data_IF_795764310166
#
_entry.id   IF_795764310166
#
_cell.length_a   1.000
_cell.length_b   1.000
_cell.length_c   1.000
_cell.angle_alpha   90.00
_cell.angle_beta   90.00
_cell.angle_gamma   90.00
#
_symmetry.space_group_name_H-M   'P 1'
#
loop_
_entity.id
_entity.type
_entity.pdbx_description
1 polymer ?
#
# COMPACT_ATOMS: atom_id res chain seq x y z
N UNK A 1 -24.54 -4.67 -21.79
CA UNK A 1 -24.90 -2.95 -21.37
C UNK A 1 -24.70 -1.91 -22.04
N UNK A 2 -24.07 -2.70 -23.71
CA UNK A 2 -23.96 -1.78 -24.57
C UNK A 2 -24.24 -0.51 -24.86
N UNK A 3 -25.33 0.02 -24.99
CA UNK A 3 -26.58 1.51 -25.40
C UNK A 3 -26.20 2.18 -24.26
N UNK A 4 -26.56 1.58 -23.02
CA UNK A 4 -26.41 2.42 -21.90
C UNK A 4 -24.93 2.82 -21.57
N UNK A 5 -23.75 2.29 -21.66
CA UNK A 5 -22.82 2.58 -21.44
C UNK A 5 -22.06 3.54 -22.42
N UNK A 6 -22.38 3.35 -23.70
CA UNK A 6 -22.27 4.77 -24.43
C UNK A 6 -22.75 6.13 -24.23
N UNK A 7 -24.26 5.76 -23.71
CA UNK A 7 -24.63 7.20 -23.32
C UNK A 7 -24.12 8.03 -22.00
N UNK A 8 -23.93 6.94 -20.78
CA UNK A 8 -23.12 7.58 -20.17
C UNK A 8 -21.97 8.16 -20.52
N UNK A 9 -20.82 7.60 -21.48
CA UNK A 9 -19.97 8.26 -21.49
C UNK A 9 -20.34 9.59 -22.23
N UNK A 10 -21.02 9.15 -23.50
CA UNK A 10 -21.42 10.63 -24.06
C UNK A 10 -21.47 11.97 -23.27
N UNK A 11 -22.75 11.74 -22.05
CA UNK A 11 -22.82 12.73 -21.27
C UNK A 11 -21.49 12.67 -20.24
N UNK A 12 -20.99 11.80 -20.04
CA UNK A 12 -19.82 12.61 -19.16
C UNK A 12 -18.72 12.93 -19.86
N UNK A 13 -18.49 12.69 -21.31
CA UNK A 13 -17.36 13.67 -22.44
C UNK A 13 -17.81 15.19 -22.09
N UNK A 14 -19.47 15.60 -22.05
CA UNK A 14 -19.52 16.90 -22.24
C UNK A 14 -19.07 17.51 -20.55
N UNK A 15 -19.17 16.64 -19.57
CA UNK A 15 -19.08 17.20 -18.32
C UNK A 15 -17.10 17.55 -17.85
N UNK A 16 -16.64 16.48 -18.82
CA UNK A 16 -15.18 16.52 -18.18
C UNK A 16 -14.65 16.33 -19.71
N UNK A 17 -14.65 16.88 -20.19
CA UNK A 17 -14.02 17.13 -22.31
C UNK A 17 -12.47 16.50 -22.14
N UNK A 18 -11.35 16.32 -20.85
CA UNK A 18 -10.80 15.92 -20.90
C UNK A 18 -10.36 14.10 -20.77
N UNK A 19 -11.76 13.69 -20.67
CA UNK A 19 -11.72 12.18 -21.07
C UNK A 19 -12.51 11.93 -22.09
N UNK A 20 -12.44 10.47 -22.53
CA UNK A 20 -12.25 10.19 -24.21
C UNK A 20 -12.37 8.85 -23.71
N UNK A 21 -12.96 8.11 -24.71
CA UNK A 21 -13.60 6.73 -25.42
C UNK A 21 -11.67 6.32 -25.65
N UNK A 22 -11.61 5.43 -25.37
CA UNK A 22 -10.11 4.61 -25.10
C UNK A 22 -10.29 3.68 -26.19
N UNK A 23 -8.94 3.16 -26.83
CA UNK A 23 -9.24 2.29 -28.05
C UNK A 23 -9.91 0.61 -27.61
N UNK A 24 -9.61 0.26 -26.32
CA UNK A 24 -10.34 -0.99 -25.88
C UNK A 24 -11.75 -0.94 -25.13
N UNK A 25 -12.71 0.18 -25.86
CA UNK A 25 -13.84 0.47 -25.55
C UNK A 25 -14.90 -0.59 -26.18
N UNK A 26 -14.83 -1.94 -25.47
CA UNK A 26 -16.04 -2.44 -26.28
C UNK A 26 -16.93 -3.47 -25.25
N UNK A 27 -18.33 -3.84 -25.51
CA UNK A 27 -19.22 -4.42 -24.46
C UNK A 27 -19.74 -5.74 -25.34
N UNK A 28 -19.11 -7.00 -25.32
CA UNK A 28 -19.38 -7.81 -26.60
C UNK A 28 -20.02 -8.88 -25.40
N UNK A 29 -19.62 -8.88 -24.28
CA UNK A 29 -19.98 -10.08 -23.81
C UNK A 29 -19.70 -9.40 -21.95
N UNK A 30 -20.31 -10.40 -21.06
CA UNK A 30 -19.99 -10.60 -19.36
C UNK A 30 -18.89 -10.98 -19.61
N UNK A 31 -18.53 -12.17 -20.00
CA UNK A 31 -17.21 -13.50 -20.11
C UNK A 31 -15.85 -12.34 -20.28
N UNK A 32 -16.20 -11.55 -21.87
CA UNK A 32 -15.47 -11.22 -22.18
C UNK A 32 -15.29 -10.00 -21.55
N UNK A 33 -15.62 -8.95 -21.06
CA UNK A 33 -15.49 -8.11 -20.07
C UNK A 33 -14.52 -8.22 -18.63
N UNK A 34 -15.10 -9.44 -18.00
CA UNK A 34 -14.25 -9.84 -16.66
C UNK A 34 -13.11 -10.28 -17.32
N UNK A 35 -12.51 -11.09 -17.74
CA UNK A 35 -11.32 -11.15 -18.03
C UNK A 35 -10.52 -10.17 -18.91
N UNK A 36 -11.12 -9.29 -19.93
CA UNK A 36 -10.33 -8.04 -20.08
C UNK A 36 -10.05 -6.96 -18.55
N UNK A 37 -10.81 -6.73 -17.92
CA UNK A 37 -10.61 -5.79 -16.72
C UNK A 37 -9.34 -7.04 -16.05
N UNK A 38 -9.63 -8.12 -15.67
CA UNK A 38 -8.50 -9.06 -14.95
C UNK A 38 -7.29 -8.86 -15.47
N UNK A 39 -7.05 -9.05 -16.33
CA UNK A 39 -5.53 -9.21 -17.55
C UNK A 39 -5.24 -7.26 -17.24
N UNK A 40 -6.00 -6.30 -17.02
CA UNK A 40 -5.79 -4.96 -17.21
C UNK A 40 -6.00 -4.34 -18.54
N UNK A 41 -6.35 -5.21 -19.60
CA UNK A 41 -6.73 -4.49 -20.76
C UNK A 41 -7.78 -3.51 -21.01
N UNK A 42 -8.42 -3.67 -19.41
CA UNK A 42 -9.74 -2.61 -19.59
C UNK A 42 -9.68 -1.65 -18.08
N UNK A 43 -10.19 -0.55 -17.77
CA UNK A 43 -10.23 0.56 -16.93
C UNK A 43 -12.05 -0.42 -15.37
N UNK A 44 -13.21 -0.88 -16.81
CA UNK A 44 -13.98 -1.11 -16.14
C UNK A 44 -14.60 -2.40 -16.96
N UNK A 45 -15.53 -3.11 -16.36
CA UNK A 45 -16.41 -4.18 -16.53
C UNK A 45 -17.48 -4.46 -16.35
N UNK A 46 -18.77 -3.70 -17.06
CA UNK A 46 -19.70 -3.90 -17.00
C UNK A 46 -20.48 -5.40 -17.32
N UNK A 47 -21.28 -5.85 -16.22
CA UNK A 47 -21.70 -7.09 -16.43
C UNK A 47 -23.13 -6.81 -15.81
N UNK A 48 -23.87 -7.77 -16.36
CA UNK A 48 -25.59 -8.34 -16.02
C UNK A 48 -25.54 -9.01 -15.05
N UNK A 49 -24.62 -9.59 -14.29
CA UNK A 49 -24.53 -10.47 -13.36
C UNK A 49 -23.46 -10.71 -12.34
N UNK A 50 -23.33 -11.05 -11.26
CA UNK A 50 -22.12 -11.56 -10.46
C UNK A 50 -21.25 -12.33 -11.24
N UNK A 51 -19.93 -11.75 -11.17
CA UNK A 51 -18.84 -13.04 -11.60
C UNK A 51 -19.00 -14.26 -10.51
N UNK A 52 -18.70 -15.65 -12.15
CA UNK A 52 -18.68 -16.66 -11.15
C UNK A 52 -17.26 -16.99 -10.29
N UNK A 53 -17.67 -18.27 -9.44
CA UNK A 53 -16.89 -18.45 -8.68
C UNK A 53 -15.32 -18.57 -9.16
N UNK A 54 -15.47 -18.77 -10.46
CA UNK A 54 -14.40 -19.73 -11.08
C UNK A 54 -13.72 -18.42 -12.40
N UNK A 55 -14.59 -17.27 -12.58
CA UNK A 55 -14.26 -16.43 -12.71
C UNK A 55 -13.50 -15.33 -11.85
N UNK A 56 -13.34 -15.71 -10.50
CA UNK A 56 -13.13 -15.35 -8.93
C UNK A 56 -11.81 -15.63 -9.28
N UNK A 57 -11.69 -16.92 -9.00
CA UNK A 57 -10.79 -17.82 -8.61
C UNK A 57 -8.77 -17.40 -9.33
N UNK A 58 -9.08 -16.90 -10.45
CA UNK A 58 -7.31 -16.37 -10.69
C UNK A 58 -7.06 -15.20 -9.64
N UNK A 59 -8.13 -14.29 -9.15
CA UNK A 59 -7.35 -13.27 -8.45
C UNK A 59 -7.00 -13.59 -6.85
N UNK A 60 -7.30 -15.13 -6.85
CA UNK A 60 -6.82 -15.47 -5.35
C UNK A 60 -5.43 -16.56 -5.39
N UNK A 61 -5.05 -16.14 -6.84
CA UNK A 61 -4.12 -17.68 -7.34
C UNK A 61 -2.88 -16.90 -8.30
N UNK A 62 -3.73 -16.28 -9.30
CA UNK A 62 -2.29 -15.76 -10.38
C UNK A 62 -1.79 -14.24 -9.62
N UNK A 63 -2.43 -13.49 -8.98
CA UNK A 63 -2.72 -12.25 -8.53
C UNK A 63 -1.83 -12.07 -7.42
N UNK A 64 -1.43 -13.03 -6.59
CA UNK A 64 -0.96 -13.08 -5.69
C UNK A 64 0.54 -12.20 -5.31
N UNK A 65 0.65 -11.26 -4.90
CA UNK A 65 1.87 -10.35 -4.78
C UNK A 65 1.32 -8.82 -5.35
N UNK A 66 2.24 -7.81 -6.08
CA UNK A 66 2.05 -6.45 -6.74
C UNK A 66 0.28 -6.61 -7.67
N UNK A 67 -0.03 -7.81 -7.73
CA UNK A 67 -1.38 -7.10 -8.26
C UNK A 67 -2.34 -7.88 -7.54
N UNK A 68 -2.36 -7.90 -6.29
CA UNK A 68 -3.28 -7.98 -5.51
C UNK A 68 -4.92 -6.91 -5.74
N UNK A 69 -5.61 -7.13 -6.17
CA UNK A 69 -6.56 -6.89 -6.82
C UNK A 69 -7.88 -7.35 -7.07
N UNK A 70 -8.63 -7.03 -5.93
CA UNK A 70 -10.37 -7.58 -6.21
C UNK A 70 -11.09 -7.18 -7.15
N UNK A 71 -11.91 -7.49 -7.53
CA UNK A 71 -13.39 -6.61 -8.33
C UNK A 71 -14.29 -6.46 -7.52
N UNK A 72 -14.19 -4.79 -7.06
CA UNK A 72 -14.89 -4.08 -6.87
C UNK A 72 -16.63 -4.38 -7.24
N UNK A 73 -17.40 -4.31 -7.20
CA UNK A 73 -19.05 -5.09 -7.69
C UNK A 73 -19.41 -3.52 -7.39
N UNK A 74 -19.75 -2.74 -8.47
CA UNK A 74 -20.57 -1.23 -8.27
C UNK A 74 -21.89 -1.88 -9.03
N UNK A 75 -22.73 -1.42 -7.91
CA UNK A 75 -24.40 -1.72 -8.57
C UNK A 75 -25.04 -0.63 -9.35
N UNK A 76 -25.39 -0.50 -10.49
CA UNK A 76 -25.04 0.92 -11.21
C UNK A 76 -26.41 0.56 -11.95
N UNK A 77 -27.76 -0.31 -12.08
CA UNK A 77 -28.77 -0.12 -12.64
C UNK A 77 -29.13 -2.17 -12.29
N UNK A 78 -31.09 -2.00 -12.32
CA UNK A 78 -30.78 -3.33 -12.80
C UNK A 78 -31.58 -3.77 -14.22
N UNK A 79 -31.14 -5.10 -14.50
CA UNK A 79 -32.26 -5.84 -15.25
C UNK A 79 -32.90 -7.00 -15.41
N UNK A 80 -33.60 -6.63 -15.86
CA UNK A 80 -34.84 -8.08 -15.83
C UNK A 80 -35.17 -8.12 -13.63
N UNK A 81 -35.18 -7.63 -13.35
CA UNK A 81 -34.97 -7.68 -11.66
C UNK A 81 -33.70 -7.91 -10.91
N UNK A 82 -32.78 -8.39 -11.88
CA UNK A 82 -31.30 -8.60 -11.34
C UNK A 82 -30.70 -7.12 -11.22
N UNK A 83 -29.73 -7.36 -10.14
CA UNK A 83 -29.01 -6.20 -10.56
C UNK A 83 -27.56 -6.24 -11.44
N UNK A 84 -27.39 -5.06 -12.57
CA UNK A 84 -26.16 -4.96 -13.00
C UNK A 84 -25.55 -4.31 -12.49
N UNK A 85 -24.20 -4.40 -12.82
CA UNK A 85 -22.97 -3.87 -11.73
C UNK A 85 -21.66 -3.21 -13.07
N UNK A 86 -20.95 -2.53 -12.61
CA UNK A 86 -19.81 -1.74 -13.13
C UNK A 86 -18.63 -2.26 -12.13
N UNK A 87 -17.84 -3.83 -12.53
CA UNK A 87 -16.73 -4.09 -12.15
C UNK A 87 -15.78 -3.26 -12.43
N UNK A 88 -14.80 -3.17 -11.28
CA UNK A 88 -13.44 -2.44 -11.29
C UNK A 88 -12.36 -3.27 -10.62
N UNK A 89 -10.94 -2.91 -11.05
CA UNK A 89 -10.28 -3.41 -10.07
C UNK A 89 -9.63 -2.75 -9.11
N UNK A 90 -9.94 -3.32 -8.08
CA UNK A 90 -8.82 -2.32 -6.82
C UNK A 90 -8.12 -3.16 -5.78
N UNK A 91 -7.20 -2.46 -5.48
CA UNK A 91 -6.55 -2.85 -4.46
C UNK A 91 -6.96 -2.60 -2.98
N UNK A 92 -6.97 -3.96 -1.79
CA UNK A 92 -7.82 -3.52 -0.95
C UNK A 92 -7.08 -2.34 0.29
N UNK A 93 -7.99 -1.30 0.19
CA UNK A 93 -7.03 -0.18 0.46
C UNK A 93 -6.67 0.92 0.10
N UNK A 94 -6.68 0.85 -1.34
CA UNK A 94 -6.29 1.74 -2.25
C UNK A 94 -7.55 2.37 -2.86
N UNK A 95 -7.52 3.71 -3.25
CA UNK A 95 -8.43 4.38 -4.28
C UNK A 95 -8.29 4.19 -5.51
N UNK A 96 -9.80 4.11 -5.81
CA UNK A 96 -10.26 4.01 -7.30
C UNK A 96 -9.17 5.53 -7.94
N UNK A 97 -8.81 4.99 -9.36
CA UNK A 97 -8.12 6.08 -9.86
C UNK A 97 -9.18 6.71 -10.33
N UNK A 98 -8.72 8.29 -10.54
CA UNK A 98 -9.87 9.53 -10.64
C UNK A 98 -10.52 9.20 -11.68
N UNK A 99 -9.75 9.06 -12.82
CA UNK A 99 -11.30 9.41 -14.19
C UNK A 99 -12.14 7.85 -13.47
N UNK A 100 -11.78 6.74 -13.29
CA UNK A 100 -12.98 5.89 -13.10
C UNK A 100 -14.07 5.97 -11.99
N UNK A 101 -13.21 6.45 -10.92
CA UNK A 101 -13.93 7.08 -9.86
C UNK A 101 -15.31 8.07 -10.21
N UNK A 102 -14.71 9.31 -10.55
CA UNK A 102 -15.77 10.13 -11.40
C UNK A 102 -16.45 9.56 -12.42
N UNK A 103 -16.32 8.59 -13.49
CA UNK A 103 -17.68 7.95 -13.85
C UNK A 103 -18.28 7.25 -13.24
N UNK A 104 -17.79 6.12 -12.16
CA UNK A 104 -18.93 5.78 -11.47
C UNK A 104 -19.80 6.81 -10.66
N UNK A 105 -19.51 7.85 -9.94
CA UNK A 105 -20.20 8.26 -9.39
C UNK A 105 -21.09 9.32 -9.88
N UNK A 106 -20.76 9.44 -11.44
CA UNK A 106 -21.46 9.97 -12.49
C UNK A 106 -23.15 9.40 -12.84
N UNK A 107 -22.72 8.02 -12.98
CA UNK A 107 -23.51 6.92 -13.57
C UNK A 107 -24.49 6.64 -12.02
N UNK A 108 -24.12 7.05 -10.91
CA UNK A 108 -24.76 6.85 -9.08
C UNK A 108 -25.37 8.36 -9.47
N UNK A 109 -25.17 9.10 -9.92
CA UNK A 109 -25.51 10.51 -10.09
C UNK A 109 -27.19 10.40 -10.74
N UNK A 110 -27.27 11.74 -10.33
CA UNK A 110 -29.29 11.96 -10.76
C UNK A 110 -29.18 11.77 -12.42
N UNK A 111 -28.29 12.10 -13.09
CA UNK A 111 -28.32 12.34 -14.23
C UNK A 111 -28.13 11.17 -14.78
N UNK A 112 -27.36 10.48 -14.38
CA UNK A 112 -26.57 9.13 -14.97
C UNK A 112 -27.87 8.05 -14.38
N UNK A 113 -28.99 7.85 -13.83
CA UNK A 113 -29.50 7.41 -13.29
C UNK A 113 -30.97 7.66 -14.05
N UNK A 114 -31.31 8.89 -14.52
CA UNK A 114 -32.26 9.22 -15.27
C UNK A 114 -32.06 8.96 -17.27
N UNK A 115 -30.39 9.01 -17.30
CA UNK A 115 -30.27 7.74 -18.48
C UNK A 115 -30.16 6.43 -18.40
N UNK A 116 -30.25 6.11 -17.55
CA UNK A 116 -31.08 4.62 -17.05
C UNK A 116 -32.65 4.30 -17.43
N UNK A 117 -33.52 5.03 -16.64
CA UNK A 117 -34.70 5.50 -16.96
C UNK A 117 -35.36 5.48 -18.49
N UNK A 118 -33.77 5.73 -19.55
CA UNK A 118 -34.94 6.18 -20.69
C UNK A 118 -34.41 4.63 -21.41
N UNK A 119 -33.68 3.79 -21.40
CA UNK A 119 -33.51 2.28 -21.67
C UNK A 119 -34.93 1.25 -21.17
N UNK A 120 -35.90 0.59 -21.53
CA UNK A 120 -36.54 0.13 -21.56
C UNK A 120 -36.00 -0.94 -20.84
N UNK A 121 -35.10 -1.86 -21.09
CA UNK A 121 -34.22 -2.77 -20.41
C UNK A 121 -33.50 -2.63 -18.83
N UNK A 122 -33.35 -1.52 -18.53
CA UNK A 122 -32.78 -1.48 -17.13
C UNK A 122 -33.90 -0.30 -16.38
N UNK A 123 -33.48 -0.65 -15.05
CA UNK A 123 -34.10 -0.31 -14.10
C UNK A 123 -33.34 0.93 -13.13
N UNK A 124 -33.86 2.15 -13.02
CA UNK A 124 -32.16 3.33 -12.11
C UNK A 124 -32.51 2.46 -10.69
N UNK A 125 -31.74 2.60 -9.79
CA UNK A 125 -31.53 2.71 -8.90
C UNK A 125 -32.44 3.76 -7.76
N UNK A 126 -32.80 3.25 -6.95
CA UNK A 126 -33.41 4.48 -5.99
C UNK A 126 -32.17 5.43 -5.34
N UNK A 127 -32.14 6.23 -5.07
CA UNK A 127 -31.61 7.67 -4.63
C UNK A 127 -30.90 7.11 -3.17
N UNK A 128 -31.64 6.00 -2.20
CA UNK A 128 -30.92 5.48 -1.43
C UNK A 128 -30.05 4.35 -1.86
N UNK A 129 -29.91 3.40 -2.75
CA UNK A 129 -29.11 2.59 -3.39
C UNK A 129 -28.06 3.41 -4.02
N UNK A 130 -28.56 4.01 -4.67
CA UNK A 130 -27.12 4.85 -5.68
C UNK A 130 -25.76 5.59 -4.25
N UNK A 131 -26.85 6.28 -3.27
CA UNK A 131 -26.39 6.62 -2.41
C UNK A 131 -25.33 5.88 -1.73
N UNK A 132 -25.70 4.58 -1.43
CA UNK A 132 -24.91 3.58 -0.90
C UNK A 132 -23.68 3.09 -1.27
N UNK A 133 -24.04 2.49 -3.03
CA UNK A 133 -23.01 2.39 -3.97
C UNK A 133 -21.83 3.57 -3.95
N UNK A 134 -22.47 5.07 -3.98
CA UNK A 134 -21.83 6.19 -3.51
C UNK A 134 -20.18 6.23 -3.16
N UNK A 135 -21.09 5.92 -1.56
CA UNK A 135 -20.20 5.93 -0.47
C UNK A 135 -19.71 4.80 -0.81
N UNK A 136 -19.58 3.60 -1.42
CA UNK A 136 -18.31 2.56 -1.36
C UNK A 136 -16.96 2.74 -2.00
N UNK A 137 -17.53 3.80 -3.27
CA UNK A 137 -16.56 4.73 -3.96
C UNK A 137 -15.59 5.70 -3.24
N UNK A 138 -16.20 6.01 -1.84
CA UNK A 138 -15.54 7.11 -1.26
C UNK A 138 -13.99 6.51 0.00
N UNK A 139 -13.33 5.89 -0.83
CA UNK A 139 -11.76 5.29 -0.85
C UNK A 139 -10.74 6.45 0.37
N UNK A 140 -9.89 5.98 1.06
CA UNK A 140 -9.31 7.38 1.74
C UNK A 140 -8.10 7.45 0.60
N UNK A 141 -8.37 9.08 -0.34
CA UNK A 141 -7.11 9.13 -1.51
C UNK A 141 -5.99 10.09 -0.62
N UNK A 142 -4.79 9.86 -0.58
CA UNK A 142 -4.45 9.87 0.34
C UNK A 142 -3.54 11.47 -0.39
N UNK A 143 -3.11 12.51 0.37
CA UNK A 143 -2.99 14.14 -0.10
C UNK A 143 -1.30 14.10 -0.51
N UNK A 144 -1.77 14.62 -1.67
CA UNK A 144 -0.44 15.42 -2.30
C UNK A 144 0.20 16.65 -1.54
N UNK A 145 1.48 16.36 -0.72
CA UNK A 145 1.63 17.84 -0.48
C UNK A 145 2.39 18.68 -1.46
N UNK A 146 1.73 20.11 -1.60
CA UNK A 146 1.64 20.82 -2.38
C UNK A 146 2.99 21.77 -2.47
N UNK A 147 4.06 21.22 -1.43
CA UNK A 147 5.53 21.69 -1.48
C UNK A 147 6.46 20.86 -2.09
N UNK A 148 5.77 19.53 -2.47
CA UNK A 148 6.71 18.83 -3.82
C UNK A 148 7.13 19.44 -4.55
N UNK A 149 8.97 19.38 -4.43
CA UNK A 149 9.25 19.98 -5.96
C UNK A 149 8.43 19.35 -7.28
N UNK A 150 8.23 20.39 -8.22
CA UNK A 150 8.08 19.76 -9.76
C UNK A 150 9.69 19.52 -10.25
N UNK A 151 9.42 18.14 -11.26
CA UNK A 151 10.64 17.52 -11.64
C UNK A 151 11.29 18.54 -12.97
N UNK A 152 12.57 19.06 -12.72
CA UNK A 152 13.18 19.49 -13.93
C UNK A 152 13.91 18.60 -14.69
N UNK A 153 13.95 18.65 -15.93
CA UNK A 153 14.16 17.97 -17.01
C UNK A 153 15.70 18.55 -16.98
N UNK A 154 16.80 17.68 -17.80
CA UNK A 154 18.28 17.77 -17.75
C UNK A 154 18.17 17.74 -19.72
N UNK A 155 19.12 18.78 -20.08
CA UNK A 155 19.62 18.80 -21.08
C UNK A 155 20.33 17.51 -21.32
N UNK A 156 20.14 16.92 -23.05
CA UNK A 156 21.26 16.07 -23.57
C UNK A 156 20.86 14.80 -22.44
N UNK A 157 20.11 14.13 -21.51
CA UNK A 157 20.39 12.80 -20.97
C UNK A 157 19.88 11.67 -21.69
N UNK A 158 20.89 10.89 -21.83
CA UNK A 158 20.76 9.69 -22.65
C UNK A 158 20.78 8.28 -21.94
N UNK A 159 20.43 7.39 -21.68
CA UNK A 159 20.94 6.46 -21.19
C UNK A 159 20.21 5.41 -21.08
N UNK A 160 20.40 3.84 -20.34
CA UNK A 160 19.59 2.89 -20.11
C UNK A 160 19.65 2.73 -18.57
N UNK A 161 18.59 2.58 -17.40
CA UNK A 161 18.44 1.85 -16.26
C UNK A 161 18.12 0.55 -15.88
N UNK A 162 18.87 0.48 -15.15
CA UNK A 162 18.70 -1.57 -15.26
C UNK A 162 18.07 -1.16 -13.45
N UNK A 163 16.95 -1.94 -13.77
CA UNK A 163 16.62 -2.57 -11.64
C UNK A 163 16.18 -3.72 -11.76
N UNK A 164 16.48 -4.53 -10.95
CA UNK A 164 16.04 -5.18 -10.40
C UNK A 164 15.64 -5.92 -8.92
N UNK A 165 14.38 -6.01 -8.69
CA UNK A 165 14.17 -6.16 -7.04
C UNK A 165 12.69 -6.32 -6.67
N UNK A 166 11.87 -5.89 -5.65
CA UNK A 166 11.11 -6.48 -5.09
C UNK A 166 9.65 -6.25 -6.23
N UNK A 167 9.06 -7.71 -6.06
CA UNK A 167 7.60 -7.64 -7.05
C UNK A 167 6.67 -6.62 -6.92
N UNK A 168 6.73 -6.70 -5.37
CA UNK A 168 5.30 -5.23 -4.86
C UNK A 168 5.83 -3.91 -5.20
N UNK A 169 6.75 -3.66 -5.78
CA UNK A 169 7.13 -2.44 -6.31
C UNK A 169 7.18 -2.35 -7.96
N UNK A 170 7.06 -3.30 -8.81
CA UNK A 170 7.13 -3.80 -10.21
C UNK A 170 6.09 -2.94 -10.66
N UNK A 171 4.89 -2.59 -10.23
CA UNK A 171 3.89 -2.03 -11.34
C UNK A 171 3.92 -0.25 -10.95
N UNK A 172 4.55 0.12 -9.57
CA UNK A 172 5.16 1.07 -9.50
C UNK A 172 6.19 2.09 -10.38
N UNK A 173 7.17 0.83 -10.12
CA UNK A 173 8.51 1.30 -10.94
C UNK A 173 8.42 1.22 -12.74
N UNK A 174 7.54 0.42 -12.80
CA UNK A 174 6.71 0.22 -14.48
C UNK A 174 6.50 1.78 -14.72
N UNK A 175 5.14 2.13 -13.99
CA UNK A 175 4.70 3.28 -14.08
C UNK A 175 5.35 4.52 -14.18
N UNK A 176 6.69 4.63 -12.88
CA UNK A 176 7.47 5.71 -12.88
C UNK A 176 8.31 5.50 -13.93
N UNK A 177 9.15 4.18 -14.91
CA UNK A 177 9.74 4.99 -15.92
C UNK A 177 8.90 5.06 -17.03
N UNK A 178 8.21 4.66 -17.65
CA UNK A 178 6.83 4.87 -18.47
C UNK A 178 7.31 6.62 -18.76
N UNK A 179 6.07 7.34 -17.31
CA UNK A 179 5.66 8.25 -17.00
C UNK A 179 7.48 9.13 -17.07
N UNK A 180 8.32 9.10 -16.52
CA UNK A 180 9.77 9.44 -16.52
C UNK A 180 10.51 9.64 -18.48
N UNK A 181 10.07 8.41 -19.05
CA UNK A 181 10.60 8.75 -20.74
C UNK A 181 9.46 9.72 -21.36
N UNK A 182 8.61 9.93 -21.22
CA UNK A 182 7.79 10.92 -21.49
C UNK A 182 7.99 12.01 -21.20
N UNK A 183 8.94 12.41 -20.25
CA UNK A 183 9.90 14.10 -19.93
C UNK A 183 10.98 14.19 -20.34
N UNK A 184 11.86 12.54 -20.46
CA UNK A 184 13.18 12.57 -20.68
C UNK A 184 12.81 11.27 -21.77
N UNK A 185 13.16 11.42 -23.13
CA UNK A 185 12.91 10.72 -23.90
C UNK A 185 14.81 9.80 -24.26
N UNK A 186 15.31 10.46 -24.24
CA UNK A 186 16.55 9.60 -24.03
C UNK A 186 16.92 8.69 -23.25
N UNK A 187 16.37 8.60 -22.02
CA UNK A 187 16.54 7.61 -20.47
C UNK A 187 15.49 6.57 -21.15
N UNK A 188 15.88 5.48 -20.85
CA UNK A 188 14.92 4.09 -21.26
C UNK A 188 15.10 3.18 -20.90
N UNK A 189 14.46 2.17 -20.24
CA UNK A 189 14.08 0.97 -19.54
C UNK A 189 15.92 -0.57 -20.25
N UNK A 190 16.40 -0.83 -18.95
CA UNK A 190 17.73 -1.64 -19.54
C UNK A 190 17.21 -2.76 -19.54
N UNK A 191 18.28 -3.56 -19.97
CA UNK A 191 17.57 -5.59 -20.51
C UNK A 191 17.64 -5.56 -19.23
N UNK A 192 18.18 -5.62 -17.61
CA UNK A 192 17.94 -6.28 -16.43
C UNK A 192 17.18 -5.15 -15.86
N UNK A 193 15.06 -5.58 -16.25
CA UNK A 193 14.62 -4.59 -15.69
C UNK A 193 13.28 -6.14 -15.24
N UNK A 194 13.61 -6.33 -14.16
CA UNK A 194 13.45 -7.55 -13.62
C UNK A 194 12.79 -7.47 -12.19
N UNK A 195 11.42 -7.36 -11.33
CA UNK A 195 10.92 -7.44 -10.13
C UNK A 195 10.38 -8.85 -9.64
N UNK A 196 10.94 -9.42 -9.27
CA UNK A 196 10.98 -10.80 -8.30
C UNK A 196 11.07 -11.07 -7.06
N UNK A 197 11.51 -10.28 -6.16
CA UNK A 197 11.79 -10.46 -5.25
C UNK A 197 12.88 -9.33 -4.38
N UNK A 198 12.51 -9.11 -3.21
CA UNK A 198 13.56 -7.97 -2.37
C UNK A 198 14.56 -8.70 -2.16
N UNK A 199 15.04 -10.23 -2.15
CA UNK A 199 16.15 -10.91 -2.36
C UNK A 199 16.77 -10.54 -3.70
N UNK A 200 16.32 -10.70 -4.69
CA UNK A 200 16.85 -10.89 -5.94
C UNK A 200 17.52 -9.57 -6.24
N UNK A 201 16.84 -8.04 -6.13
CA UNK A 201 17.57 -7.03 -5.92
C UNK A 201 19.07 -6.87 -5.14
N UNK A 202 19.15 -7.27 -3.94
CA UNK A 202 20.04 -7.36 -2.84
C UNK A 202 21.42 -8.26 -3.68
N UNK A 203 21.14 -9.84 -4.24
CA UNK A 203 22.12 -10.10 -4.64
C UNK A 203 22.09 -9.49 -5.93
N UNK A 204 21.35 -9.03 -6.80
CA UNK A 204 22.11 -8.31 -8.17
C UNK A 204 23.13 -7.12 -7.38
N UNK A 205 22.51 -6.42 -6.58
CA UNK A 205 23.33 -5.13 -5.74
C UNK A 205 24.93 -5.55 -5.31
N UNK A 206 24.98 -6.69 -5.01
CA UNK A 206 25.77 -7.51 -4.45
C UNK A 206 26.72 -7.74 -5.44
N UNK A 207 26.69 -8.32 -6.86
CA UNK A 207 27.51 -8.40 -7.99
C UNK A 207 27.32 -7.72 -8.56
N UNK A 208 26.59 -5.91 -8.74
CA UNK A 208 26.49 -5.38 -9.49
C UNK A 208 25.81 -5.75 -11.17
N UNK A 209 24.99 -6.17 -10.72
CA UNK A 209 24.29 -6.38 -12.10
C UNK A 209 22.73 -5.52 -12.23
N UNK A 210 22.96 -4.77 -10.98
CA UNK A 210 21.59 -3.93 -11.42
C UNK A 210 22.31 -2.23 -11.12
N UNK A 211 21.47 -1.07 -11.36
CA UNK A 211 21.76 -0.09 -11.06
C UNK A 211 20.79 0.36 -9.82
N UNK A 212 19.50 -0.67 -9.78
CA UNK A 212 18.61 0.03 -8.81
C UNK A 212 18.32 -1.37 -8.33
N UNK A 213 17.71 -1.32 -6.81
CA UNK A 213 16.99 -2.59 -6.32
C UNK A 213 15.53 -2.11 -5.40
N UNK A 214 14.82 -1.83 -5.91
CA UNK A 214 13.52 -1.35 -5.33
C UNK A 214 13.11 -2.89 -3.94
N UNK A 215 12.98 -1.96 -3.11
CA UNK A 215 13.02 -3.46 -1.68
C UNK A 215 11.55 -2.97 -1.08
N UNK A 216 11.21 -3.74 -0.90
CA UNK A 216 9.69 -3.85 0.20
C UNK A 216 9.52 -3.75 1.78
N UNK A 217 11.25 -4.17 2.37
CA UNK A 217 11.41 -4.35 3.78
C UNK A 217 13.11 -3.65 4.05
N UNK A 218 13.01 -3.39 5.19
CA UNK A 218 14.15 -3.02 5.73
C UNK A 218 15.21 -4.50 5.31
N UNK A 219 16.67 -4.06 5.17
CA UNK A 219 18.02 -4.63 4.94
C UNK A 219 18.48 -5.16 6.18
N UNK A 220 18.14 -6.46 6.38
CA UNK A 220 18.88 -7.79 7.48
C UNK A 220 20.26 -7.45 7.55
N UNK A 221 20.39 -8.05 9.01
CA UNK A 221 21.68 -7.28 9.55
C UNK A 221 22.93 -8.51 8.87
N UNK A 222 22.21 -9.55 8.42
CA UNK A 222 23.34 -10.74 7.85
C UNK A 222 23.28 -9.96 6.34
N UNK A 223 22.19 -9.67 5.63
CA UNK A 223 22.25 -9.33 4.49
C UNK A 223 23.84 -7.93 4.53
N UNK A 224 23.11 -6.68 5.36
CA UNK A 224 24.75 -5.87 5.86
C UNK A 224 25.58 -6.02 5.74
N UNK A 225 26.00 -7.21 6.48
CA UNK A 225 27.01 -7.96 6.94
C UNK A 225 27.03 -8.05 5.85
N UNK A 226 26.67 -9.09 4.35
CA UNK A 226 27.10 -9.76 3.06
C UNK A 226 27.46 -8.73 2.38
N UNK A 227 26.77 -7.12 2.73
CA UNK A 227 27.11 -6.21 1.82
C UNK A 227 28.37 -5.45 1.84
N UNK A 228 28.76 -5.33 3.53
CA UNK A 228 29.77 -5.31 3.76
C UNK A 228 31.19 -5.78 3.59
N UNK A 229 30.91 -6.96 3.30
CA UNK A 229 31.93 -8.18 2.93
C UNK A 229 32.39 -7.59 1.59
N UNK A 230 31.36 -7.34 0.71
CA UNK A 230 31.43 -7.51 -0.68
C UNK A 230 32.04 -6.29 -1.04
N UNK A 231 31.44 -5.06 -0.88
CA UNK A 231 31.90 -3.65 -1.01
C UNK A 231 32.45 -2.89 -0.31
N UNK A 232 32.96 -3.61 1.16
CA UNK A 232 33.46 -2.66 2.04
C UNK A 232 33.06 -1.42 2.56
N UNK A 233 31.76 -1.41 2.73
CA UNK A 233 30.97 -0.16 3.12
C UNK A 233 29.33 -0.70 3.78
N UNK A 234 29.54 -0.10 4.76
CA UNK A 234 28.63 -0.97 6.05
C UNK A 234 26.96 -0.93 5.18
N UNK A 235 26.75 -0.01 4.63
CA UNK A 235 25.34 0.04 3.81
C UNK A 235 25.41 0.41 2.37
N UNK A 236 24.45 -0.29 1.38
CA UNK A 236 24.10 0.80 0.24
C UNK A 236 23.72 2.03 0.28
N UNK A 237 24.14 2.83 -0.71
CA UNK A 237 22.76 4.25 -1.04
C UNK A 237 21.19 3.84 -0.65
N UNK A 238 20.85 4.49 0.23
CA UNK A 238 19.34 3.96 0.50
C UNK A 238 18.53 5.14 0.53
N UNK A 239 17.66 5.11 -0.29
CA UNK A 239 16.62 6.12 -0.77
C UNK A 239 14.96 5.45 -0.59
N UNK A 240 14.35 6.26 0.60
CA UNK A 240 12.86 6.19 0.76
C UNK A 240 12.15 6.57 -0.46
N UNK A 241 11.79 5.76 -1.01
CA UNK A 241 10.50 6.89 -2.35
C UNK A 241 9.48 6.53 -1.82
N UNK A 242 8.29 5.76 -1.20
CA UNK A 242 7.12 5.86 -0.74
C UNK A 242 7.38 5.31 0.94
N UNK A 243 5.76 5.70 1.65
CA UNK A 243 5.77 5.46 3.06
C UNK A 243 5.50 3.92 2.77
N UNK A 244 5.08 2.81 3.81
CA UNK A 244 4.15 1.63 3.36
C UNK A 244 2.65 1.51 3.20
N UNK A 245 2.09 0.89 3.06
CA UNK A 245 0.63 0.83 2.71
C UNK A 245 0.25 0.81 4.44
N UNK A 246 -1.45 0.91 4.08
CA UNK A 246 -2.31 0.66 5.56
C UNK A 246 -3.22 -0.54 5.34
N UNK A 247 -3.55 -1.04 5.62
CA UNK A 247 -4.64 -2.17 5.71
C UNK A 247 -4.30 -3.11 4.32
N UNK A 248 -3.38 -3.48 3.80
CA UNK A 248 -2.77 -4.26 2.51
C UNK A 248 -2.38 -5.12 2.79
N UNK A 249 -2.71 -6.33 2.92
CA UNK A 249 -2.28 -7.68 3.30
C UNK A 249 -1.06 -8.20 2.45
N UNK A 250 -0.21 -8.62 2.76
CA UNK A 250 0.56 -9.41 1.93
C UNK A 250 1.56 -8.07 1.74
N UNK A 251 1.64 -6.96 2.31
CA UNK A 251 2.53 -5.55 1.60
C UNK A 251 3.24 -4.84 2.74
N UNK A 252 4.35 -4.15 2.51
CA UNK A 252 4.89 -3.27 3.69
C UNK A 252 3.66 -1.98 4.53
N UNK A 253 3.65 -3.36 5.27
CA UNK A 253 2.31 -2.44 6.54
C UNK A 253 2.89 -1.92 7.65
N UNK A 254 2.04 -0.67 7.85
CA UNK A 254 2.43 -0.23 9.66
C UNK A 254 1.77 -0.86 10.50
N UNK A 255 2.64 -1.01 11.35
CA UNK A 255 2.55 -2.04 12.78
C UNK A 255 1.25 -1.94 13.64
N UNK A 256 0.35 -2.34 13.72
CA UNK A 256 -0.24 -2.44 14.59
C UNK A 256 0.41 -2.88 16.27
N UNK A 257 0.01 -2.30 17.85
CA UNK A 257 0.03 -3.08 18.57
C UNK A 257 -1.16 -3.31 19.17
N UNK A 258 -1.63 -4.87 19.30
CA UNK A 258 -2.56 -5.26 19.94
C UNK A 258 -2.83 -5.62 21.35
N UNK A 259 -3.68 -5.77 22.13
CA UNK A 259 -4.16 -5.88 23.59
C UNK A 259 -5.39 -6.34 23.05
N UNK A 260 -5.66 -7.19 24.41
CA UNK A 260 -6.93 -7.93 24.13
C UNK A 260 -8.21 -6.31 24.54
N UNK A 261 -9.32 -6.90 23.68
CA UNK A 261 -10.05 -6.21 24.00
C UNK A 261 -10.78 -5.16 25.47
N UNK A 262 -10.72 -5.66 26.48
CA UNK A 262 -10.38 -5.71 27.40
C UNK A 262 -10.20 -5.07 28.11
N UNK A 263 -8.51 -4.96 27.71
CA UNK A 263 -7.51 -4.41 28.19
C UNK A 263 -7.66 -2.89 28.29
N UNK A 264 -7.60 -2.74 29.86
CA UNK A 264 -8.29 -0.67 29.71
C UNK A 264 -7.12 0.32 29.03
N UNK A 265 -5.88 -0.13 28.79
CA UNK A 265 -4.62 0.49 28.02
C UNK A 265 -4.60 1.33 26.79
N UNK A 266 -5.10 2.56 26.34
CA UNK A 266 -5.80 2.85 25.05
C UNK A 266 -4.57 3.36 24.24
N UNK A 267 -3.00 3.85 24.82
CA UNK A 267 -1.80 4.21 24.22
C UNK A 267 -0.94 3.79 24.83
N UNK A 268 -0.06 3.74 24.14
CA UNK A 268 1.60 3.50 24.52
C UNK A 268 2.79 4.35 23.53
N UNK A 269 4.13 4.64 24.16
CA UNK A 269 4.87 4.74 23.54
C UNK A 269 5.60 4.03 23.34
N UNK A 270 6.90 4.16 22.27
CA UNK A 270 7.70 3.29 21.22
C UNK A 270 8.99 3.22 22.28
N UNK A 271 9.32 4.15 23.06
CA UNK A 271 10.10 3.45 24.45
C UNK A 271 9.61 2.54 25.77
N UNK A 272 8.43 2.71 25.57
CA UNK A 272 7.51 1.70 26.54
C UNK A 272 8.12 0.38 25.68
N UNK A 273 7.16 0.67 24.41
CA UNK A 273 7.03 -0.86 24.02
C UNK A 273 8.63 -1.69 23.89
N UNK A 274 9.99 -0.46 23.68
CA UNK A 274 11.19 -1.17 23.65
C UNK A 274 11.66 -2.15 25.21
N UNK A 275 10.89 -1.24 25.91
CA UNK A 275 11.19 -1.52 27.49
C UNK A 275 10.35 -2.84 28.02
N UNK A 276 9.64 -3.08 27.10
CA UNK A 276 8.55 -4.91 27.26
C UNK A 276 9.15 -5.84 26.32
N UNK A 277 9.41 -5.04 25.17
CA UNK A 277 9.83 -5.86 23.92
C UNK A 277 11.43 -6.42 24.07
N UNK A 278 12.06 -5.51 24.66
CA UNK A 278 13.69 -5.91 24.29
C UNK A 278 14.09 -6.82 25.60
N UNK A 279 15.36 -7.62 25.19
CA UNK A 279 16.08 -8.84 26.07
C UNK A 279 16.29 -8.42 27.54
N UNK A 280 16.30 -7.14 28.20
CA UNK A 280 16.47 -6.84 29.09
C UNK A 280 15.15 -5.43 29.71
N UNK A 281 14.02 -6.19 30.16
CA UNK A 281 12.57 -6.08 29.73
C UNK A 281 12.58 -4.94 31.28
N UNK A 282 12.25 -3.68 31.60
CA UNK A 282 11.85 -2.67 32.62
C UNK A 282 10.58 -3.04 32.48
N UNK A 283 9.77 -3.34 31.90
CA UNK A 283 8.38 -3.09 32.42
C UNK A 283 7.80 -4.65 31.85
N UNK A 284 7.10 -5.03 32.87
CA UNK A 284 7.11 -6.53 33.30
C UNK A 284 5.28 -6.68 33.44
N UNK A 285 4.95 -5.30 34.37
CA UNK A 285 3.45 -5.42 34.41
C UNK A 285 2.86 -4.65 34.42
N UNK A 286 1.67 -4.94 34.25
CA UNK A 286 0.97 -3.48 33.68
C UNK A 286 0.35 -2.62 34.56
N UNK A 287 0.89 -2.60 35.68
CA UNK A 287 0.96 -1.47 36.59
C UNK A 287 1.75 -0.28 35.89
N UNK A 288 2.78 -0.80 35.64
CA UNK A 288 3.80 0.30 35.26
C UNK A 288 3.40 0.99 34.04
N UNK A 289 2.61 0.79 33.39
CA UNK A 289 1.70 1.58 32.38
C UNK A 289 0.63 2.46 32.84
N UNK A 290 0.56 2.35 34.27
CA UNK A 290 -0.56 3.57 34.97
C UNK A 290 -1.97 2.39 34.76
N UNK A 291 -1.85 1.53 34.79
CA UNK A 291 -3.22 0.18 35.17
C UNK A 291 -3.46 0.45 36.33
N UNK A 292 -4.45 0.13 37.38
CA UNK A 292 -5.11 0.36 38.82
C UNK A 292 -5.66 -1.34 39.04
N UNK A 293 -6.00 -1.32 40.08
CA UNK A 293 -6.83 -2.77 40.63
C UNK A 293 -6.14 -3.87 40.19
N UNK A 294 -6.72 -4.56 39.57
CA UNK A 294 -6.50 -5.88 39.15
C UNK A 294 -5.82 -6.03 38.14
N UNK A 295 -5.33 -5.11 37.60
CA UNK A 295 -4.04 -4.65 36.36
C UNK A 295 -2.99 -4.48 37.08
N UNK A 296 -2.36 -3.67 38.37
CA UNK A 296 -1.63 -3.27 38.92
C UNK A 296 -0.62 -4.54 38.72
N UNK A 297 -0.90 -5.42 39.40
CA UNK A 297 0.46 -6.74 39.61
C UNK A 297 0.00 -8.26 38.13
N UNK A 298 -0.72 -7.73 37.60
CA UNK A 298 -0.99 -8.24 35.96
C UNK A 298 0.18 -8.58 35.01
N UNK A 299 1.03 -9.76 34.86
CA UNK A 299 2.00 -9.72 34.68
C UNK A 299 1.27 -9.53 32.65
N UNK A 300 2.52 -8.71 31.96
CA UNK A 300 2.44 -8.37 30.44
C UNK A 300 3.10 -10.32 29.98
N UNK A 301 2.20 -10.33 28.83
CA UNK A 301 2.64 -11.61 28.00
C UNK A 301 2.74 -10.84 26.60
N UNK A 302 4.15 -11.29 26.15
CA UNK A 302 4.17 -10.85 24.86
C UNK A 302 3.96 -12.53 23.63
N UNK A 303 3.09 -12.36 22.80
CA UNK A 303 2.85 -12.72 21.51
C UNK A 303 3.47 -11.94 20.85
N UNK A 304 3.94 -12.55 19.40
CA UNK A 304 4.67 -12.01 18.54
C UNK A 304 4.77 -13.36 17.10
N UNK A 305 4.49 -13.11 15.66
CA UNK A 305 4.72 -13.41 14.75
C UNK A 305 6.22 -13.99 14.81
N UNK A 306 6.76 -15.20 14.11
CA UNK A 306 8.38 -16.12 14.41
C UNK A 306 9.23 -14.71 14.38
N UNK A 307 10.44 -14.62 15.04
CA UNK A 307 11.40 -13.80 14.85
C UNK A 307 12.02 -13.66 13.33
N UNK A 308 11.74 -14.27 12.71
CA UNK A 308 12.47 -14.42 11.23
C UNK A 308 11.18 -13.67 10.43
N UNK A 309 9.71 -13.65 10.97
CA UNK A 309 8.84 -13.03 9.88
C UNK A 309 9.31 -11.12 9.58
N UNK A 310 8.72 -10.80 8.36
CA UNK A 310 9.15 -9.54 8.16
C UNK A 310 8.26 -8.54 9.20
N UNK A 311 7.44 -8.81 9.91
CA UNK A 311 6.46 -7.56 10.50
C UNK A 311 7.87 -7.78 12.81
N UNK A 312 8.29 -8.96 12.45
CA UNK A 312 8.76 -9.15 13.54
C UNK A 312 10.37 -8.19 13.31
N UNK A 313 10.91 -8.79 12.49
CA UNK A 313 12.21 -7.72 11.83
C UNK A 313 12.15 -6.46 11.78
N UNK A 314 10.71 -5.79 10.97
CA UNK A 314 10.52 -4.70 11.26
C UNK A 314 10.43 -3.93 12.06
N UNK A 315 9.54 -4.80 13.60
CA UNK A 315 9.64 -3.93 14.59
C UNK A 315 10.93 -4.04 15.79
N UNK A 316 11.94 -5.15 15.57
CA UNK A 316 12.93 -5.32 15.95
C UNK A 316 13.88 -3.75 15.67
N UNK A 317 13.80 -3.70 14.05
CA UNK A 317 14.36 -2.26 13.88
C UNK A 317 13.92 -0.93 13.88
N UNK A 318 12.34 -1.00 14.10
CA UNK A 318 11.62 0.22 14.63
C UNK A 318 11.91 0.59 16.35
N UNK A 319 11.60 -0.26 16.72
CA UNK A 319 11.37 -0.11 18.10
C UNK A 319 12.59 -0.64 18.73
N UNK A 320 13.33 -1.74 18.59
CA UNK A 320 14.62 -2.71 19.14
C UNK A 320 15.86 -1.95 19.25
N UNK A 321 15.65 -0.60 17.56
CA UNK A 321 17.04 -0.07 17.40
C UNK A 321 17.96 -1.47 16.83
N UNK A 322 17.68 -2.85 16.39
CA UNK A 322 18.40 -4.04 15.89
C UNK A 322 18.88 -4.58 16.93
N UNK A 323 18.38 -4.21 18.46
CA UNK A 323 18.18 -5.08 19.56
C UNK A 323 17.89 -6.70 19.87
N UNK A 324 18.04 -7.08 20.63
CA UNK A 324 17.66 -8.71 21.22
C UNK A 324 15.85 -8.61 21.55
N UNK A 325 15.53 -9.60 21.24
CA UNK A 325 14.22 -9.73 21.80
C UNK A 325 14.38 -10.26 23.33
N UNK A 326 13.21 -9.79 23.85
CA UNK A 326 13.01 -10.58 24.86
C UNK A 326 12.52 -11.92 25.65
N UNK A 327 13.38 -12.69 25.89
CA UNK A 327 13.62 -14.54 25.80
C UNK A 327 12.38 -14.57 26.45
N UNK A 328 10.91 -13.96 26.93
CA UNK A 328 9.66 -14.28 27.16
C UNK A 328 8.85 -14.52 26.31
N UNK A 329 9.17 -13.66 25.19
CA UNK A 329 8.02 -13.59 23.97
C UNK A 329 7.85 -15.39 23.87
N UNK A 330 6.56 -14.94 23.40
CA UNK A 330 5.56 -16.46 22.39
C UNK A 330 5.64 -15.82 21.52
N UNK A 331 5.85 -17.22 20.62
CA UNK A 331 5.99 -17.22 19.05
C UNK A 331 4.86 -18.08 18.72
N UNK A 332 4.25 -17.29 17.68
CA UNK A 332 3.22 -18.54 16.96
C UNK A 332 2.96 -17.88 15.57
N UNK A 333 2.18 -19.14 14.73
CA UNK A 333 1.90 -18.01 13.29
C UNK A 333 1.09 -16.64 13.76
N UNK A 334 1.15 -15.81 12.41
CA UNK A 334 0.00 -14.63 12.22
C UNK A 334 -1.37 -14.57 12.87
N UNK A 335 -2.00 -16.04 12.92
CA UNK A 335 -3.36 -16.28 13.20
C UNK A 335 -3.49 -16.50 14.67
N UNK A 336 -2.11 -17.21 14.89
CA UNK A 336 -2.16 -17.88 15.91
C UNK A 336 -2.05 -16.96 17.01
N UNK A 337 -0.95 -16.12 16.72
CA UNK A 337 -0.56 -14.63 17.45
C UNK A 337 -1.83 -14.14 17.66
N UNK A 338 -2.62 -13.71 16.73
CA UNK A 338 -3.99 -13.00 16.98
C UNK A 338 -5.07 -13.74 17.77
N UNK A 339 -4.81 -14.97 17.72
CA UNK A 339 -5.97 -15.49 18.37
C UNK A 339 -5.78 -15.82 19.86
N UNK A 340 -3.78 -15.79 20.25
CA UNK A 340 -3.48 -15.65 21.35
C UNK A 340 -3.89 -14.61 22.40
N UNK A 341 -3.52 -13.41 21.48
CA UNK A 341 -3.86 -11.96 22.47
C UNK A 341 -5.49 -12.01 22.78
N UNK A 342 -6.42 -12.19 22.00
CA UNK A 342 -8.04 -12.27 22.09
C UNK A 342 -8.14 -13.09 23.35
N UNK A 343 -7.24 -13.98 23.61
CA UNK A 343 -8.15 -14.71 24.42
C UNK A 343 -6.99 -14.46 26.10
N UNK A 344 -5.60 -14.37 25.80
CA UNK A 344 -4.89 -13.54 26.85
C UNK A 344 -5.46 -12.84 27.65
N UNK A 345 -5.85 -12.26 28.69
CA UNK A 345 -6.07 -10.69 29.37
C UNK A 345 -4.82 -10.27 29.80
N UNK A 346 -3.78 -10.76 29.62
CA UNK A 346 -1.79 -10.07 29.81
C UNK A 346 -1.31 -10.00 28.94
N UNK A 347 -2.06 -10.24 27.15
CA UNK A 347 -1.50 -10.12 26.48
C UNK A 347 -0.82 -8.89 25.67
N UNK A 348 0.24 -8.47 25.32
CA UNK A 348 0.69 -7.40 24.28
C UNK A 348 0.98 -7.93 23.20
N UNK A 349 0.65 -7.75 21.98
CA UNK A 349 1.38 -7.96 20.52
C UNK A 349 1.71 -7.56 19.11
N UNK A 350 1.78 -7.34 18.21
CA UNK A 350 1.85 -6.64 16.95
C UNK A 350 1.84 -7.02 15.82
N UNK A 351 0.88 -6.54 15.19
CA UNK A 351 1.28 -7.19 13.48
C UNK A 351 0.80 -6.24 12.18
N UNK A 352 0.11 -6.67 11.14
CA UNK A 352 -0.58 -5.91 10.17
C UNK A 352 -1.84 -5.39 10.99
N UNK A 353 -2.28 -4.07 10.15
CA UNK A 353 -3.63 -3.91 10.68
C UNK A 353 -4.90 -4.78 10.81
N UNK A 354 -5.04 -5.26 9.47
CA UNK A 354 -5.44 -6.47 8.61
C UNK A 354 -5.75 -7.58 9.65
N UNK A 355 -4.60 -8.18 10.42
CA UNK A 355 -4.23 -9.03 11.31
C UNK A 355 -5.28 -8.78 12.90
N UNK A 356 -5.74 -7.50 12.84
CA UNK A 356 -6.78 -7.52 14.22
C UNK A 356 -7.81 -8.18 13.89
N UNK A 357 -9.03 -8.00 14.68
CA UNK A 357 -10.03 -8.82 14.93
C UNK A 357 -11.23 -8.76 16.21
N UNK A 358 -12.68 -9.47 16.08
CA UNK A 358 -12.80 -9.68 17.11
C UNK A 358 -11.78 -9.94 18.49
N UNK A 359 -12.07 -9.40 19.56
CA UNK A 359 -11.22 -9.80 20.81
C UNK A 359 -10.08 -8.79 20.74
N UNK A 360 -9.58 -8.05 19.36
CA UNK A 360 -8.43 -7.23 19.36
C UNK A 360 -8.53 -5.66 19.72
N UNK A 361 -7.97 -4.65 20.45
CA UNK A 361 -8.04 -3.65 20.55
C UNK A 361 -6.39 -2.99 20.04
N UNK A 362 -6.54 -2.76 18.95
CA UNK A 362 -5.20 -1.86 18.86
C UNK A 362 -5.10 -0.27 19.14
N UNK A 363 -3.84 0.05 19.87
CA UNK A 363 -3.31 1.02 21.05
C UNK A 363 -3.18 2.38 19.77
N UNK A 364 -3.24 3.24 20.28
CA UNK A 364 -2.41 4.34 19.62
C UNK A 364 -0.83 4.49 20.07
N UNK A 365 0.05 4.98 19.68
CA UNK A 365 1.32 5.07 19.58
C UNK A 365 1.78 6.00 19.60
N UNK A 366 2.60 6.70 20.17
CA UNK A 366 3.50 8.34 20.44
C UNK A 366 5.21 7.50 20.20
N UNK A 367 5.68 8.48 19.10
CA UNK A 367 7.08 8.40 18.83
C UNK A 367 7.89 8.70 20.10
N UNK A 368 7.47 9.44 20.76
CA UNK A 368 8.34 10.02 21.80
C UNK A 368 7.49 10.16 23.09
N UNK A 369 8.28 10.33 24.35
CA UNK A 369 7.35 10.23 25.38
C UNK A 369 7.37 11.98 25.29
N UNK A 370 5.87 12.22 26.63
CA UNK A 370 5.32 13.63 25.75
C UNK A 370 4.51 13.72 24.43
N UNK A 371 4.80 13.21 23.59
CA UNK A 371 4.58 13.24 22.47
C UNK A 371 2.46 12.94 22.38
N UNK A 372 2.28 13.53 20.98
CA UNK A 372 0.88 13.61 20.68
C UNK A 372 1.12 11.60 20.27
N UNK A 373 0.00 11.16 21.03
CA UNK A 373 -0.41 9.30 20.42
C UNK A 373 -1.85 9.58 19.11
N UNK A 374 -0.87 8.94 18.23
CA UNK A 374 -2.12 8.33 17.19
C UNK A 374 -2.57 7.12 17.19
N UNK A 375 -3.78 7.19 16.75
CA UNK A 375 -4.42 5.82 16.09
C UNK A 375 -3.83 5.62 14.82
N UNK A 376 -3.69 3.95 14.75
CA UNK A 376 -3.42 3.57 13.00
C UNK A 376 -4.72 3.28 12.16
N UNK A 377 -4.48 4.37 11.74
CA UNK A 377 -5.20 4.52 10.64
C UNK A 377 -5.16 5.34 9.12
N UNK A 378 -5.45 5.44 7.89
CA UNK A 378 -5.12 5.79 6.76
C UNK A 378 -4.34 7.24 6.93
N UNK A 379 -4.88 8.29 7.82
CA UNK A 379 -4.45 9.34 7.26
C UNK A 379 -2.95 9.49 8.33
N UNK A 380 -3.38 8.67 9.79
CA UNK A 380 -1.90 9.17 10.16
C UNK A 380 -0.93 8.13 9.96
N UNK A 381 -1.56 6.90 9.06
CA UNK A 381 -0.10 6.30 8.31
C UNK A 381 0.45 7.23 7.15
N UNK A 382 -0.18 8.01 6.52
CA UNK A 382 0.55 8.34 4.99
C UNK A 382 0.32 9.63 5.48
N UNK A 383 0.34 10.54 6.36
CA UNK A 383 0.60 11.64 6.86
C UNK A 383 2.01 11.49 7.71
N UNK A 384 2.54 10.25 7.77
CA UNK A 384 3.58 9.80 8.71
C UNK A 384 4.13 10.34 9.89
N UNK A 385 2.63 10.61 10.96
CA UNK A 385 2.24 10.65 12.10
C UNK A 385 2.63 9.61 12.98
N UNK A 386 1.99 8.57 12.21
CA UNK A 386 2.01 7.44 13.36
C UNK A 386 3.44 7.10 13.29
N UNK A 387 4.27 6.11 13.78
CA UNK A 387 5.34 6.26 14.31
C UNK A 387 5.71 5.11 13.88
N UNK A 388 4.82 3.74 14.37
CA UNK A 388 5.65 2.39 13.44
C UNK A 388 5.45 2.03 11.69
N UNK A 389 5.02 3.64 10.86
CA UNK A 389 4.85 3.41 9.25
C UNK A 389 5.75 2.93 8.82
N UNK A 390 5.93 2.51 7.81
CA UNK A 390 7.61 1.66 7.20
C UNK A 390 7.97 2.74 6.20
N UNK A 391 8.56 2.02 5.06
CA UNK A 391 8.89 2.61 3.60
C UNK A 391 9.24 1.85 2.74
N UNK A 392 8.80 2.26 1.59
CA UNK A 392 9.52 1.48 0.36
C UNK A 392 10.66 1.85 0.03
N UNK A 393 11.97 1.09 -0.14
CA UNK A 393 13.16 1.93 -0.48
C UNK A 393 13.57 1.64 -1.93
N UNK A 394 14.33 2.36 -2.51
CA UNK A 394 15.67 1.74 -3.51
C UNK A 394 16.87 1.85 -3.19
N UNK A 395 17.10 1.32 -3.36
CA UNK A 395 18.67 0.80 -2.79
C UNK A 395 19.86 0.51 -3.84
N UNK A 396 20.85 1.07 -3.25
CA UNK A 396 21.99 1.44 -5.16
C UNK A 396 23.15 1.41 -5.13
N UNK A 397 24.37 0.62 -5.26
CA UNK A 397 25.93 1.37 -5.33
C UNK A 397 26.27 2.48 -5.53
N UNK A 398 27.00 3.05 -5.32
CA UNK A 398 28.22 3.90 -5.59
C UNK A 398 29.32 3.64 -6.73
N UNK A 399 29.84 4.33 -8.07
CA UNK A 399 29.11 6.05 -7.67
C UNK A 399 27.46 5.49 -8.72
N UNK A 400 26.98 6.80 -8.76
CA UNK A 400 25.81 6.73 -9.17
C UNK A 400 25.87 7.52 -10.75
N UNK A 401 24.82 6.86 -11.74
CA UNK A 401 25.20 7.63 -13.13
C UNK A 401 23.95 8.68 -12.89
N UNK A 402 24.17 9.19 -13.82
CA UNK A 402 23.64 10.62 -14.05
C UNK A 402 21.51 10.64 -14.55
N UNK A 403 21.79 9.29 -15.50
CA UNK A 403 20.46 9.05 -15.90
C UNK A 403 18.92 8.09 -14.27
N UNK A 404 20.09 7.74 -13.47
CA UNK A 404 19.77 6.65 -12.55
C UNK A 404 19.50 7.87 -11.36
N UNK A 405 20.20 9.07 -11.28
CA UNK A 405 20.23 10.32 -10.04
C UNK A 405 18.41 10.71 -10.74
N UNK A 406 19.19 11.21 -12.48
CA UNK A 406 17.80 12.19 -12.68
C UNK A 406 16.34 11.26 -12.37
N UNK A 407 16.45 10.07 -12.37
CA UNK A 407 15.37 9.02 -12.02
C UNK A 407 15.11 9.01 -10.57
N UNK A 408 16.23 9.71 -10.12
CA UNK A 408 15.36 9.60 -8.42
C UNK A 408 14.60 10.61 -8.31
N UNK A 409 15.20 11.79 -8.73
CA UNK A 409 15.10 12.73 -8.82
C UNK A 409 13.41 13.38 -9.26
N UNK A 410 13.30 12.29 -10.08
CA UNK A 410 11.58 12.33 -10.79
C UNK A 410 10.78 11.71 -9.90
N UNK A 411 11.40 10.49 -9.51
CA UNK A 411 10.52 9.54 -8.33
C UNK A 411 9.91 10.34 -7.03
N UNK A 412 11.29 11.14 -6.98
CA UNK A 412 10.65 11.97 -5.40
C UNK A 412 10.26 13.32 -5.29
N UNK A 413 9.99 13.54 -6.74
CA UNK A 413 9.27 15.31 -7.13
C UNK A 413 7.57 14.68 -6.91
N UNK A 414 6.74 15.83 -6.88
CA UNK A 414 5.49 16.14 -7.21
C UNK A 414 4.34 14.93 -8.25
N UNK A 415 5.50 14.65 -9.54
CA UNK A 415 4.78 13.92 -10.33
C UNK A 415 5.48 12.84 -9.93
N UNK A 416 6.78 12.31 -9.87
CA UNK A 416 6.27 11.07 -9.00
C UNK A 416 5.63 10.47 -7.73
N UNK A 417 5.40 11.27 -7.44
CA UNK A 417 4.62 11.27 -5.87
C UNK A 417 3.72 11.12 -6.19
N UNK A 418 2.56 11.66 -7.11
CA UNK A 418 1.53 11.56 -7.59
C UNK A 418 0.92 10.24 -8.21
N UNK A 419 1.58 8.60 -8.66
CA UNK A 419 1.00 7.50 -8.81
C UNK A 419 1.41 6.87 -7.50
N UNK A 420 2.19 7.10 -6.70
CA UNK A 420 1.93 6.60 -5.10
C UNK A 420 0.99 6.42 -4.13
N UNK A 421 0.11 7.57 -4.79
CA UNK A 421 -1.29 7.65 -3.96
C UNK A 421 -2.61 6.60 -4.55
N UNK A 422 -2.30 6.25 -5.79
CA UNK A 422 -2.94 4.68 -6.46
C UNK A 422 -2.17 3.65 -6.25
N UNK A 423 -0.96 3.12 -5.76
CA UNK A 423 -0.45 2.28 -5.81
C UNK A 423 -0.23 1.27 -4.45
N UNK A 424 -1.38 1.40 -3.43
CA UNK A 424 -1.46 0.97 -2.17
C UNK A 424 -0.16 1.29 -1.10
N UNK A 425 0.24 2.07 -1.73
CA UNK A 425 1.61 2.84 -0.75
C UNK A 425 1.20 4.39 -0.55
N UNK A 426 1.91 5.55 0.33
CA UNK A 426 1.59 6.20 0.78
C UNK A 426 2.94 7.59 0.27
N UNK A 427 2.48 8.52 -0.68
CA UNK A 427 3.73 9.64 -1.40
C UNK A 427 4.52 9.91 0.07
N UNK A 428 5.54 10.20 -0.11
CA UNK A 428 6.25 11.22 0.89
C UNK A 428 6.07 12.48 0.76
N UNK A 429 6.08 13.39 2.01
CA UNK A 429 6.10 14.60 2.29
C UNK A 429 7.01 15.35 1.51
N UNK A 430 7.04 16.68 1.17
CA UNK A 430 8.12 17.71 0.99
C UNK A 430 9.49 17.48 1.71
N UNK A 431 9.32 17.50 2.82
CA UNK A 431 10.72 17.37 3.61
C UNK A 431 11.03 16.19 3.96
N UNK A 432 10.34 15.14 3.52
CA UNK A 432 11.19 13.62 3.38
C UNK A 432 11.90 13.68 1.78
N UNK A 433 11.00 13.94 0.88
CA UNK A 433 11.58 13.96 -0.60
C UNK A 433 12.69 14.87 -0.46
N UNK A 434 13.05 16.13 0.30
CA UNK A 434 14.16 16.78 0.14
C UNK A 434 15.21 16.27 1.29
N UNK A 435 15.14 15.37 2.10
CA UNK A 435 15.91 14.79 3.14
C UNK A 435 16.40 13.06 1.95
N UNK A 436 15.76 13.17 0.91
CA UNK A 436 16.02 11.55 0.44
C UNK A 436 17.04 12.16 -0.68
N UNK A 437 15.95 13.26 -1.47
CA UNK A 437 17.31 14.05 -2.41
C UNK A 437 18.12 14.33 -1.84
N UNK A 438 18.85 15.48 -0.72
CA UNK A 438 20.31 15.13 -0.35
C UNK A 438 21.04 14.00 -0.27
N UNK A 439 20.35 12.82 -0.44
CA UNK A 439 21.69 11.47 -0.27
C UNK A 439 21.94 11.57 -2.05
N UNK A 440 21.32 12.18 -2.99
CA UNK A 440 21.84 11.65 -4.01
C UNK A 440 23.47 12.14 -4.48
N UNK A 441 23.57 13.66 -3.66
CA UNK A 441 24.96 13.91 -3.61
C UNK A 441 26.61 13.10 -4.00
#
# INVERSE_FOLDING_TARGET
MKPLMNEWLAAFEQRQPGVRRGPNWQHESDVTAFGALMFGNADIAPLTREPWPTELQPYAHQFAGDMMKSPLLVRVASVDGRPAYIAVNQRPGAPLPQKVKEFLAFMLSRDGQEIVANHASFQPLSANEAAKENARLQTFLPPLDPALQVYKTVANLHGKIDSIGSDGMKSLMDTWIQDFHRVQPGVQKGERWEHLGTLNGLLALLVNDTDMAPMGRELWPEESRAYDATHHQKFPVEIRVARGGFNTPQRTTAQAIFVPENNPLTQITVAQLAEILGEHPTITRWGQLGLTGAWADRPITIYMPPHVAPNAMSMQVMVLKGGRWNRAVHEGSIAQTAEAIAHDPGAIGFGGLEEGGAGLKALAVAGKAGGPFYALDAENASSGRYPLTRYMYIRLNRPLSEPVKAFLRYILSRAGQEPVRYSAYFPLNATEARQELAKLK
#
